data_IF_902509925335
#
_entry.id   IF_902509925335
#
_cell.length_a   1.000
_cell.length_b   1.000
_cell.length_c   1.000
_cell.angle_alpha   90.00
_cell.angle_beta   90.00
_cell.angle_gamma   90.00
#
_symmetry.space_group_name_H-M   'P 1'
#
loop_
_entity.id
_entity.type
_entity.pdbx_description
1 polymer ?
#
# COMPACT_ATOMS: atom_id res chain seq x y z
N UNK A 1 -19.10 5.76 3.13
CA UNK A 1 -18.26 6.07 2.66
C UNK A 1 -18.77 6.35 0.76
N UNK A 2 -18.15 6.69 0.29
CA UNK A 2 -18.14 6.79 -1.24
C UNK A 2 -16.93 6.49 -2.05
N UNK A 3 -17.00 5.70 -3.29
CA UNK A 3 -16.11 6.21 -4.52
C UNK A 3 -16.28 7.14 -5.36
N UNK A 4 -15.26 8.14 -5.51
CA UNK A 4 -15.62 9.22 -6.13
C UNK A 4 -14.61 8.62 -7.46
N UNK A 5 -15.50 8.83 -8.72
CA UNK A 5 -15.18 8.53 -10.01
C UNK A 5 -15.00 9.42 -10.99
N UNK A 6 -14.75 10.70 -10.53
CA UNK A 6 -14.89 12.00 -11.51
C UNK A 6 -13.38 11.98 -12.06
N UNK A 7 -12.39 11.49 -11.56
CA UNK A 7 -11.24 11.80 -12.05
C UNK A 7 -10.77 10.86 -13.50
N UNK A 8 -11.50 9.27 -13.57
CA UNK A 8 -11.53 8.55 -14.49
C UNK A 8 -12.45 8.63 -15.01
N UNK A 9 -13.55 8.95 -15.14
CA UNK A 9 -14.69 9.47 -15.75
C UNK A 9 -13.86 10.61 -16.69
N UNK A 10 -13.42 11.80 -16.37
CA UNK A 10 -12.32 12.71 -17.01
C UNK A 10 -11.43 12.33 -17.93
N UNK A 11 -10.70 11.42 -17.34
CA UNK A 11 -9.24 10.71 -18.14
C UNK A 11 -10.20 9.68 -19.07
N UNK A 12 -11.30 9.56 -18.91
CA UNK A 12 -12.22 8.26 -20.33
C UNK A 12 -12.58 9.48 -20.93
N UNK A 13 -12.69 10.53 -20.86
CA UNK A 13 -13.52 11.88 -21.85
C UNK A 13 -12.23 11.96 -22.13
N UNK A 14 -11.09 12.10 -21.66
CA UNK A 14 -10.08 12.41 -22.59
C UNK A 14 -9.57 11.73 -24.17
N UNK A 15 -9.49 10.53 -23.43
CA UNK A 15 -8.84 9.28 -24.00
C UNK A 15 -9.46 8.69 -25.17
N UNK A 16 -10.92 8.80 -25.14
CA UNK A 16 -11.75 7.77 -26.19
C UNK A 16 -11.77 9.38 -27.43
N UNK A 17 -11.24 10.71 -27.32
CA UNK A 17 -11.22 11.31 -28.40
C UNK A 17 -9.89 11.23 -29.65
N UNK A 18 -9.86 11.77 -30.47
CA UNK A 18 -9.28 11.81 -31.78
C UNK A 18 -8.02 12.87 -31.82
N UNK A 19 -8.50 13.73 -30.72
CA UNK A 19 -8.09 15.37 -30.63
C UNK A 19 -7.76 15.76 -29.18
N UNK A 20 -6.74 16.24 -28.74
CA UNK A 20 -7.03 16.90 -27.45
C UNK A 20 -7.34 18.07 -27.08
N UNK A 21 -8.60 17.53 -25.96
CA UNK A 21 -9.08 18.91 -25.35
C UNK A 21 -8.51 19.61 -24.30
N UNK A 22 -7.75 20.49 -24.26
CA UNK A 22 -7.33 21.22 -23.12
C UNK A 22 -8.54 21.86 -22.29
N UNK A 23 -9.72 22.04 -22.60
CA UNK A 23 -10.73 22.08 -21.36
C UNK A 23 -11.16 20.57 -20.62
N UNK A 24 -10.92 19.79 -21.47
CA UNK A 24 -11.03 18.09 -20.61
C UNK A 24 -10.09 17.69 -19.76
N UNK A 25 -8.57 17.93 -20.56
CA UNK A 25 -7.51 18.51 -19.42
C UNK A 25 -7.22 19.31 -17.97
N UNK A 26 -7.54 20.38 -18.28
CA UNK A 26 -8.06 21.33 -17.16
C UNK A 26 -9.17 20.70 -16.26
N UNK A 27 -10.09 20.01 -16.43
CA UNK A 27 -11.17 19.09 -15.33
C UNK A 27 -10.71 18.29 -14.96
N UNK A 28 -9.99 17.37 -15.70
CA UNK A 28 -9.08 15.91 -14.89
C UNK A 28 -8.25 16.66 -13.91
N UNK A 29 -7.72 17.62 -13.99
CA UNK A 29 -6.70 18.18 -12.90
C UNK A 29 -7.12 19.24 -12.07
N UNK A 30 -8.71 19.41 -11.83
CA UNK A 30 -9.33 20.24 -10.75
C UNK A 30 -10.05 18.95 -9.85
N UNK A 31 -10.55 17.74 -10.45
CA UNK A 31 -10.47 17.02 -9.38
C UNK A 31 -9.65 16.46 -8.57
N UNK A 32 -10.14 15.38 -7.05
CA UNK A 32 -9.57 15.23 -5.98
C UNK A 32 -8.53 14.07 -6.78
N UNK A 33 -8.62 13.24 -7.37
CA UNK A 33 -7.92 11.60 -8.03
C UNK A 33 -6.93 12.93 -9.07
N UNK A 34 -7.05 13.51 -9.95
CA UNK A 34 -5.83 14.18 -10.98
C UNK A 34 -5.64 14.84 -10.12
N UNK A 35 -5.29 15.75 -9.32
CA UNK A 35 -4.62 16.43 -8.09
C UNK A 35 -3.82 15.54 -7.29
N UNK A 36 -3.90 14.83 -7.08
CA UNK A 36 -3.53 13.60 -5.79
C UNK A 36 -2.10 12.84 -6.57
N UNK A 37 -2.82 11.93 -8.28
CA UNK A 37 -2.16 11.63 -8.67
C UNK A 37 -0.70 12.77 -9.23
N UNK A 38 -1.31 14.14 -9.78
CA UNK A 38 0.44 14.33 -10.08
C UNK A 38 1.18 15.04 -9.15
N UNK A 39 0.26 15.18 -7.58
CA UNK A 39 1.58 15.12 -6.84
C UNK A 39 1.73 13.99 -6.12
N UNK A 40 1.69 13.12 -6.50
CA UNK A 40 2.30 11.26 -5.90
C UNK A 40 3.31 11.13 -7.00
N UNK A 41 2.96 11.40 -8.18
CA UNK A 41 3.78 11.35 -9.51
C UNK A 41 5.30 12.43 -9.56
N UNK A 42 5.11 13.92 -8.94
CA UNK A 42 6.08 14.89 -8.51
C UNK A 42 6.89 14.26 -7.59
N UNK A 43 6.82 13.73 -6.43
CA UNK A 43 7.45 12.96 -5.47
C UNK A 43 8.72 11.81 -5.67
N UNK A 44 7.76 11.19 -6.50
CA UNK A 44 8.70 10.04 -7.00
C UNK A 44 9.65 10.29 -8.47
N UNK A 45 9.43 11.50 -9.34
CA UNK A 45 9.66 12.15 -10.19
C UNK A 45 10.71 13.07 -10.31
N UNK A 46 11.71 13.83 -10.44
CA UNK A 46 12.27 15.06 -9.68
C UNK A 46 11.85 15.70 -11.55
N UNK A 47 11.30 16.21 -11.76
CA UNK A 47 10.80 17.03 -12.81
C UNK A 47 9.92 16.91 -13.73
N UNK A 48 8.63 15.67 -13.15
CA UNK A 48 7.29 15.87 -13.70
C UNK A 48 6.10 16.78 -13.44
N UNK A 49 5.71 17.53 -14.21
CA UNK A 49 4.67 18.57 -13.71
C UNK A 49 4.12 18.37 -14.96
N UNK A 50 2.63 19.45 -14.89
CA UNK A 50 1.27 19.61 -15.50
C UNK A 50 1.92 19.65 -17.19
N UNK A 51 3.02 20.12 -17.35
CA UNK A 51 3.20 20.35 -18.77
C UNK A 51 3.91 18.98 -19.49
N UNK A 52 4.30 18.25 -18.95
CA UNK A 52 5.21 16.90 -19.30
C UNK A 52 3.84 15.83 -19.45
N UNK A 53 2.88 15.93 -17.96
CA UNK A 53 1.80 14.94 -18.33
C UNK A 53 0.77 15.59 -19.45
N UNK A 54 0.41 16.49 -20.08
CA UNK A 54 0.31 17.36 -20.93
C UNK A 54 0.55 17.03 -22.41
N UNK A 55 1.27 16.88 -22.34
CA UNK A 55 2.48 16.34 -23.68
C UNK A 55 2.27 14.99 -23.94
N UNK A 56 2.51 13.99 -22.86
CA UNK A 56 2.31 12.80 -22.90
C UNK A 56 0.27 12.47 -23.07
N UNK A 57 -0.62 12.94 -22.56
CA UNK A 57 -1.32 12.59 -23.08
C UNK A 57 -1.85 13.14 -24.60
N UNK A 58 -1.27 14.14 -24.95
CA UNK A 58 -1.35 14.81 -26.37
C UNK A 58 -0.94 13.88 -27.56
N UNK A 59 0.03 12.78 -26.86
CA UNK A 59 1.17 12.18 -28.02
C UNK A 59 0.08 10.23 -27.72
N UNK A 60 -0.44 10.30 -26.70
CA UNK A 60 -0.96 8.72 -26.82
C UNK A 60 -2.74 9.31 -27.61
N UNK A 61 -2.84 10.25 -27.81
CA UNK A 61 -4.53 10.82 -28.44
C UNK A 61 -4.17 10.15 -29.47
N UNK A 62 -2.90 10.99 -29.99
CA UNK A 62 -2.79 11.07 -31.62
C UNK A 62 -2.04 10.14 -32.03
N UNK A 63 -1.70 9.43 -31.23
CA UNK A 63 -0.79 7.95 -31.70
C UNK A 63 -1.10 6.62 -30.46
N UNK A 64 -1.84 5.67 -31.64
CA UNK A 64 -2.02 5.21 -30.71
C UNK A 64 -0.98 3.82 -30.49
N UNK A 65 0.14 3.53 -31.25
CA UNK A 65 1.19 2.70 -30.89
C UNK A 65 2.41 3.88 -29.86
N UNK A 66 1.97 5.16 -29.31
CA UNK A 66 3.02 5.61 -28.11
C UNK A 66 2.39 5.07 -27.14
N UNK A 67 3.61 4.82 -26.14
CA UNK A 67 3.77 4.06 -24.98
C UNK A 67 4.46 5.07 -23.76
N UNK A 68 3.54 5.97 -23.23
CA UNK A 68 3.69 7.57 -22.43
C UNK A 68 4.48 6.51 -20.99
N UNK A 69 5.18 7.39 -20.08
CA UNK A 69 5.85 6.93 -18.94
C UNK A 69 4.83 7.07 -17.66
N UNK A 70 3.67 7.25 -18.45
CA UNK A 70 2.33 7.43 -16.70
C UNK A 70 1.50 6.09 -17.40
N UNK A 71 1.36 5.59 -18.39
CA UNK A 71 1.08 4.46 -18.93
C UNK A 71 -0.46 4.37 -19.28
N UNK A 72 -0.56 6.01 -19.64
CA UNK A 72 -2.14 6.04 -20.30
C UNK A 72 -2.47 4.87 -21.29
N UNK A 73 -1.46 5.13 -22.57
CA UNK A 73 -1.61 3.88 -23.27
C UNK A 73 -2.27 2.65 -23.16
N UNK A 74 -2.11 2.09 -22.04
CA UNK A 74 -2.90 1.13 -21.80
C UNK A 74 -3.97 0.77 -21.06
N UNK A 75 -4.29 2.09 -20.28
CA UNK A 75 -5.85 2.69 -20.51
C UNK A 75 -6.27 2.68 -21.87
N UNK A 76 -5.98 3.72 -22.58
CA UNK A 76 -6.27 3.76 -23.96
C UNK A 76 -7.30 2.73 -24.47
N UNK A 77 -5.72 1.44 -24.40
CA UNK A 77 -6.30 -0.03 -25.32
C UNK A 77 -7.25 -0.41 -24.82
N UNK A 78 -7.64 0.05 -23.90
CA UNK A 78 -9.00 -0.72 -22.59
C UNK A 78 -10.26 0.25 -22.45
N UNK A 79 -9.91 1.13 -22.98
CA UNK A 79 -10.97 2.25 -23.23
C UNK A 79 -12.48 1.97 -23.26
N UNK A 80 -13.15 0.93 -23.57
CA UNK A 80 -14.47 0.32 -23.75
C UNK A 80 -14.79 -0.09 -22.36
N UNK A 81 -14.02 -0.74 -22.04
CA UNK A 81 -13.73 -2.04 -20.58
C UNK A 81 -14.16 -0.73 -19.35
N UNK A 82 -12.91 0.02 -19.55
CA UNK A 82 -13.05 1.44 -18.31
C UNK A 82 -14.19 2.13 -18.33
N UNK A 83 -15.34 1.88 -19.56
CA UNK A 83 -16.41 2.70 -19.89
C UNK A 83 -17.08 1.83 -19.01
N UNK A 84 -17.26 0.66 -19.00
CA UNK A 84 -18.12 -0.40 -18.75
C UNK A 84 -17.94 0.03 -16.85
N UNK A 85 -16.76 -0.44 -16.49
CA UNK A 85 -16.15 -0.47 -15.46
C UNK A 85 -16.99 0.71 -14.54
N UNK A 86 -16.65 1.79 -15.21
CA UNK A 86 -17.05 3.24 -14.28
C UNK A 86 -18.65 3.29 -13.93
N UNK A 87 -19.26 2.61 -14.89
CA UNK A 87 -20.99 2.75 -14.59
C UNK A 87 -21.09 1.28 -14.07
N UNK A 88 -20.26 0.53 -13.67
CA UNK A 88 -20.76 -0.53 -12.56
C UNK A 88 -20.16 0.00 -11.44
N UNK A 89 -19.30 0.21 -11.11
CA UNK A 89 -18.68 1.19 -10.02
C UNK A 89 -19.79 2.19 -9.62
N UNK A 90 -20.26 3.14 -10.07
CA UNK A 90 -21.08 4.18 -9.62
C UNK A 90 -22.54 3.18 -9.48
N UNK A 91 -22.84 2.14 -9.80
CA UNK A 91 -23.98 1.48 -10.15
C UNK A 91 -24.23 0.98 -8.22
N UNK A 92 -22.63 0.23 -7.98
CA UNK A 92 -22.28 -1.11 -6.97
C UNK A 92 -21.42 -0.35 -6.35
N UNK A 93 -21.14 0.98 -6.08
CA UNK A 93 -20.04 1.07 -5.18
C UNK A 93 -20.22 1.02 -3.49
N UNK A 94 -21.73 0.77 -2.97
CA UNK A 94 -21.93 0.00 -1.88
C UNK A 94 -21.42 -1.63 -1.44
N UNK A 95 -21.47 -2.17 -2.55
CA UNK A 95 -21.06 -3.61 -2.81
C UNK A 95 -19.49 -3.98 -2.92
N UNK A 96 -19.02 -2.79 -3.33
CA UNK A 96 -17.57 -2.77 -3.51
C UNK A 96 -16.86 -3.00 -2.09
N UNK A 97 -17.57 -1.51 -1.89
CA UNK A 97 -17.78 -0.79 -0.31
C UNK A 97 -17.02 -2.21 0.91
N UNK A 98 -18.60 -2.75 1.03
CA UNK A 98 -18.78 -4.01 1.85
C UNK A 98 -17.99 -5.09 1.77
N UNK A 99 -17.24 -5.46 0.48
CA UNK A 99 -16.90 -6.52 -0.21
C UNK A 99 -15.54 -6.35 0.58
N UNK A 100 -14.72 -5.08 0.38
CA UNK A 100 -13.62 -4.58 1.44
C UNK A 100 -13.37 -5.09 2.10
N UNK A 101 -14.51 -4.12 3.47
CA UNK A 101 -14.45 -4.06 4.63
C UNK A 101 -14.55 -5.29 5.37
N UNK A 102 -15.49 -6.49 4.53
CA UNK A 102 -15.65 -7.84 5.06
C UNK A 102 -14.49 -8.59 4.90
N UNK A 103 -13.29 -8.19 3.99
CA UNK A 103 -12.14 -9.05 3.94
C UNK A 103 -11.36 -7.96 5.57
N UNK A 104 -11.28 -6.97 5.37
CA UNK A 104 -10.81 -6.22 6.31
C UNK A 104 -11.26 -6.58 7.66
N UNK A 105 -12.36 -6.68 7.88
CA UNK A 105 -12.86 -6.80 9.35
C UNK A 105 -12.68 -8.49 9.38
N UNK A 106 -11.98 -9.48 9.01
CA UNK A 106 -11.63 -10.56 9.26
C UNK A 106 -10.23 -10.62 9.83
N UNK A 107 -9.60 -9.47 9.77
CA UNK A 107 -8.55 -9.39 10.30
C UNK A 107 -8.61 -8.28 11.42
N UNK A 108 -8.94 -7.42 11.20
CA UNK A 108 -9.52 -6.07 12.32
C UNK A 108 -10.24 -6.34 13.17
N UNK A 109 -10.42 -5.75 14.40
CA UNK A 109 -11.13 -6.22 15.46
C UNK A 109 -12.25 -4.96 15.19
N UNK A 110 -13.85 -5.29 15.36
CA UNK A 110 -15.45 -5.24 14.58
C UNK A 110 -15.36 -3.58 15.12
N UNK A 111 -14.72 -3.45 16.49
CA UNK A 111 -15.12 -2.29 17.58
C UNK A 111 -14.44 -1.27 16.67
N UNK A 112 -13.53 -1.70 15.59
CA UNK A 112 -12.51 -0.55 14.60
C UNK A 112 -13.62 0.02 13.88
N UNK A 113 -13.77 1.63 14.07
CA UNK A 113 -14.76 2.07 12.86
C UNK A 113 -13.76 2.49 11.68
N UNK A 114 -13.97 1.96 10.42
CA UNK A 114 -13.03 2.26 9.32
C UNK A 114 -13.92 3.31 8.40
N UNK A 115 -13.13 4.44 8.49
CA UNK A 115 -14.21 5.61 7.47
C UNK A 115 -13.00 6.42 6.60
N UNK A 116 -13.21 6.61 5.23
CA UNK A 116 -12.09 6.99 4.32
C UNK A 116 -13.02 7.70 3.02
N UNK A 117 -12.18 9.12 2.29
CA UNK A 117 -12.96 9.13 1.03
C UNK A 117 -12.17 8.40 -0.06
N UNK A 118 -12.87 8.02 -0.78
CA UNK A 118 -12.01 6.91 -1.78
C UNK A 118 -12.21 7.99 -2.77
N UNK A 119 -10.94 7.67 -3.61
CA UNK A 119 -10.59 8.84 -5.27
C UNK A 119 -10.20 7.41 -6.12
N UNK A 120 -10.60 7.93 -7.16
CA UNK A 120 -9.97 6.70 -7.91
C UNK A 120 -9.31 8.02 -9.25
N UNK A 121 -8.36 7.50 -9.51
CA UNK A 121 -7.44 7.87 -10.50
C UNK A 121 -7.00 6.62 -11.55
N UNK A 122 -6.61 7.55 -12.84
CA UNK A 122 -5.41 6.34 -13.64
C UNK A 122 -4.36 6.85 -14.25
N UNK A 123 -3.38 5.94 -14.42
CA UNK A 123 -1.60 6.33 -14.40
C UNK A 123 -0.63 6.14 -13.71
N UNK A 124 0.73 6.40 -14.28
CA UNK A 124 1.61 5.86 -13.33
C UNK A 124 1.39 4.23 -12.39
N UNK A 125 2.81 3.91 -11.97
CA UNK A 125 3.60 2.93 -11.84
C UNK A 125 1.89 1.94 -10.48
N UNK A 126 2.45 2.56 -9.79
CA UNK A 126 1.66 2.67 -8.31
C UNK A 126 0.06 1.84 -8.10
N UNK A 127 -0.21 1.15 -7.29
CA UNK A 127 -1.44 0.30 -7.04
C UNK A 127 -2.38 1.32 -6.12
N UNK A 128 -2.06 1.68 -5.17
CA UNK A 128 -2.92 2.82 -4.24
C UNK A 128 -2.24 3.41 -2.98
N UNK A 129 -2.67 4.57 -2.77
CA UNK A 129 -2.11 5.02 -1.86
C UNK A 129 -3.12 5.31 -0.27
N UNK A 130 -2.82 5.52 1.03
CA UNK A 130 -3.68 6.68 2.04
C UNK A 130 -2.71 7.60 2.66
N UNK A 131 -3.85 8.72 2.59
CA UNK A 131 -3.22 10.15 2.97
C UNK A 131 -3.84 10.15 4.06
N UNK A 132 -2.89 10.94 5.46
CA UNK A 132 -3.70 11.07 6.72
C UNK A 132 -4.62 9.96 7.26
N UNK A 133 -4.65 8.33 7.10
CA UNK A 133 -5.64 7.58 7.33
C UNK A 133 -6.92 8.21 7.03
N UNK A 134 -7.40 8.76 5.89
CA UNK A 134 -8.74 9.32 5.55
C UNK A 134 -8.88 9.30 3.98
N UNK A 135 -7.68 9.53 3.35
CA UNK A 135 -8.20 9.39 1.49
C UNK A 135 -7.67 8.53 1.26
N UNK A 136 -8.37 7.78 0.61
CA UNK A 136 -7.56 6.37 -0.02
C UNK A 136 -7.42 6.98 -2.02
N UNK A 137 -6.98 6.88 -2.56
CA UNK A 137 -6.47 7.20 -3.96
C UNK A 137 -5.93 5.57 -4.72
N UNK A 138 -7.22 5.52 -5.40
CA UNK A 138 -6.38 4.18 -5.86
C UNK A 138 -6.82 4.33 -7.50
N UNK A 139 -5.58 3.61 -8.18
CA UNK A 139 -4.93 4.08 -9.49
C UNK A 139 -5.53 2.55 -10.01
N UNK A 140 -7.17 2.93 -10.15
CA UNK A 140 -8.14 2.24 -11.50
C UNK A 140 -7.58 1.45 -12.65
N UNK A 141 -6.76 3.01 -13.24
CA UNK A 141 -6.04 2.48 -14.48
C UNK A 141 -5.13 0.45 -14.40
N UNK A 142 -4.99 0.19 -13.28
CA UNK A 142 -4.12 -1.16 -13.02
C UNK A 142 -5.20 -2.30 -12.94
N UNK A 143 -6.23 -1.56 -13.07
CA UNK A 143 -7.66 -2.89 -12.10
C UNK A 143 -8.68 -2.88 -13.51
N UNK A 144 -8.66 -2.28 -14.66
CA UNK A 144 -9.73 -2.18 -15.66
C UNK A 144 -9.93 -3.66 -15.79
N UNK A 145 -11.41 -4.03 -15.75
CA UNK A 145 -12.17 -5.43 -16.26
C UNK A 145 -11.71 -6.10 -15.18
N UNK A 146 -11.01 -5.78 -14.20
CA UNK A 146 -10.37 -6.39 -13.07
C UNK A 146 -11.18 -6.71 -11.50
N UNK A 147 -12.50 -6.04 -11.37
CA UNK A 147 -13.35 -5.84 -9.73
C UNK A 147 -12.90 -6.78 -8.88
N UNK A 148 -12.62 -7.47 -8.68
CA UNK A 148 -11.88 -8.75 -7.73
C UNK A 148 -10.50 -8.24 -7.05
N UNK A 149 -9.48 -7.92 -8.20
CA UNK A 149 -8.43 -7.10 -8.05
C UNK A 149 -8.55 -5.51 -7.44
N UNK A 150 -9.70 -5.10 -7.56
CA UNK A 150 -9.84 -3.83 -7.07
C UNK A 150 -10.16 -3.77 -6.16
N UNK A 151 -11.17 -4.59 -5.55
CA UNK A 151 -11.75 -4.75 -4.23
C UNK A 151 -11.22 -5.22 -3.37
N UNK A 152 -10.00 -5.91 -3.66
CA UNK A 152 -8.55 -6.83 -2.57
C UNK A 152 -8.03 -5.77 -2.55
N UNK A 153 -7.07 -4.53 -3.26
CA UNK A 153 -6.34 -3.81 -3.17
C UNK A 153 -7.26 -2.19 -1.90
N UNK A 154 -8.70 -2.13 -2.78
CA UNK A 154 -9.40 -1.19 -1.41
C UNK A 154 -9.41 -1.95 0.25
N UNK A 155 -9.28 -3.22 0.32
CA UNK A 155 -9.80 -3.70 1.28
C UNK A 155 -7.73 -3.11 2.23
N UNK A 156 -6.49 -3.47 1.09
CA UNK A 156 -5.67 -2.75 1.80
C UNK A 156 -5.27 -1.51 2.03
N UNK A 157 -5.84 -0.83 1.27
CA UNK A 157 -6.02 0.89 1.91
C UNK A 157 -7.11 1.34 2.96
N UNK A 158 -8.28 0.26 3.09
CA UNK A 158 -9.07 0.45 3.79
C UNK A 158 -8.32 0.19 5.16
N UNK A 159 -8.09 -1.08 5.29
CA UNK A 159 -7.19 -1.23 6.76
C UNK A 159 -5.92 0.08 6.98
N UNK A 160 -5.08 1.07 6.30
CA UNK A 160 -4.49 2.11 6.87
C UNK A 160 -5.27 2.86 7.65
N UNK A 161 -7.00 3.25 6.85
CA UNK A 161 -7.67 3.83 7.20
C UNK A 161 -8.75 3.31 9.09
N UNK A 162 -7.70 2.66 9.70
CA UNK A 162 -8.46 2.75 10.80
C UNK A 162 -8.52 3.22 11.60
N UNK A 163 -9.44 3.67 12.68
CA UNK A 163 -9.54 4.71 13.42
C UNK A 163 -8.83 4.47 14.66
N UNK A 164 -7.73 4.49 15.03
CA UNK A 164 -6.75 4.41 16.42
C UNK A 164 -6.71 5.02 17.64
N UNK A 165 -7.25 4.57 18.56
CA UNK A 165 -7.44 5.55 19.60
C UNK A 165 -6.51 6.72 19.90
N UNK A 166 -6.91 7.93 20.69
CA UNK A 166 -6.51 8.72 20.70
C UNK A 166 -5.37 8.73 22.12
N UNK A 167 -6.04 7.78 22.84
CA UNK A 167 -4.65 7.30 23.94
C UNK A 167 -3.52 7.00 23.23
N UNK A 168 -3.66 5.95 22.39
CA UNK A 168 -2.42 5.36 21.16
C UNK A 168 -2.17 5.72 20.85
N UNK A 169 -2.34 6.71 20.01
CA UNK A 169 -1.92 8.20 19.41
C UNK A 169 -0.83 8.89 19.55
N UNK A 170 -1.08 9.24 21.05
CA UNK A 170 -0.57 9.94 21.91
C UNK A 170 0.81 9.11 22.53
N UNK A 171 0.48 7.84 22.99
CA UNK A 171 1.55 6.53 23.65
C UNK A 171 2.65 6.61 22.31
N UNK A 172 1.96 6.52 21.03
CA UNK A 172 3.03 6.47 20.04
C UNK A 172 4.24 7.63 19.61
N UNK A 173 3.15 8.77 19.95
CA UNK A 173 4.15 10.12 19.69
C UNK A 173 5.13 10.21 20.94
N UNK A 174 4.81 9.46 21.86
CA UNK A 174 6.32 9.69 22.86
C UNK A 174 7.21 8.81 22.80
N UNK A 175 6.66 7.41 22.01
CA UNK A 175 7.90 6.49 21.85
C UNK A 175 8.47 6.89 20.67
N UNK A 176 8.22 7.81 19.60
CA UNK A 176 8.81 8.18 18.52
C UNK A 176 9.73 9.23 18.95
N UNK A 177 9.99 9.52 20.31
CA UNK A 177 10.72 10.89 20.49
C UNK A 177 12.20 10.80 20.55
N UNK A 178 12.33 9.93 20.13
CA UNK A 178 14.20 9.43 20.34
C UNK A 178 14.44 8.68 18.47
N UNK A 179 15.61 9.31 18.52
CA UNK A 179 16.01 9.00 16.74
C UNK A 179 16.24 7.34 16.49
N UNK A 180 16.05 6.75 17.45
CA UNK A 180 16.54 5.70 17.02
C UNK A 180 15.21 4.86 17.21
N UNK A 181 14.35 4.92 18.23
CA UNK A 181 12.90 4.30 18.33
C UNK A 181 11.93 4.73 17.10
N UNK A 182 12.24 6.19 16.65
CA UNK A 182 11.97 7.04 15.39
C UNK A 182 12.00 5.78 14.98
N UNK A 183 13.37 5.75 13.77
CA UNK A 183 13.61 4.82 13.07
C UNK A 183 13.27 3.39 13.13
N UNK A 184 13.45 2.79 14.32
CA UNK A 184 13.00 1.54 14.24
C UNK A 184 11.19 1.36 13.79
N UNK A 185 10.28 2.05 14.21
CA UNK A 185 9.01 2.50 13.80
C UNK A 185 8.61 2.93 12.64
N UNK A 186 9.71 3.64 11.78
CA UNK A 186 9.62 3.91 10.29
C UNK A 186 9.80 2.52 9.54
N UNK A 187 10.55 1.48 10.37
CA UNK A 187 11.35 0.31 9.62
C UNK A 187 10.41 -1.03 9.92
N UNK A 188 10.62 -1.29 10.85
CA UNK A 188 9.60 -2.86 11.29
C UNK A 188 7.98 -2.23 11.71
N UNK A 189 7.66 -0.97 11.83
CA UNK A 189 6.17 -0.75 12.27
C UNK A 189 5.43 -0.74 10.77
N UNK A 190 6.57 0.29 9.42
CA UNK A 190 6.32 0.21 7.99
C UNK A 190 5.87 -1.57 7.75
N UNK A 191 7.06 -2.37 8.20
CA UNK A 191 6.74 -3.91 7.72
C UNK A 191 5.39 -5.07 8.28
N UNK A 192 5.34 -4.16 9.68
CA UNK A 192 4.04 -4.79 9.91
C UNK A 192 2.63 -4.51 9.42
N UNK A 193 2.77 -2.68 9.71
CA UNK A 193 2.10 -2.30 8.64
C UNK A 193 1.68 -2.88 7.63
N UNK A 194 2.32 -2.31 6.54
CA UNK A 194 2.34 -3.43 5.00
C UNK A 194 1.95 -4.65 4.78
N UNK A 195 2.28 -5.40 6.17
CA UNK A 195 2.35 -6.89 5.88
C UNK A 195 0.55 -7.58 6.33
N UNK A 196 0.32 -6.55 7.00
CA UNK A 196 -1.43 -6.76 7.23
C UNK A 196 -2.20 -6.47 6.40
N UNK A 197 -1.86 -5.44 5.71
CA UNK A 197 -2.33 -4.91 4.60
C UNK A 197 -2.44 -6.15 3.58
N UNK A 198 -1.50 -6.60 3.15
CA UNK A 198 -1.08 -7.55 1.95
C UNK A 198 -1.68 -9.05 2.87
N UNK A 199 -2.21 -9.21 3.88
CA UNK A 199 -2.96 -10.37 4.72
C UNK A 199 -4.33 -10.05 4.35
N UNK A 200 -4.82 -8.79 4.34
CA UNK A 200 -5.99 -8.72 3.97
C UNK A 200 -6.05 -8.75 2.39
N UNK A 201 -5.25 -7.82 1.72
CA UNK A 201 -5.68 -7.97 0.14
C UNK A 201 -5.14 -9.71 -0.19
N UNK A 202 -4.50 -10.76 0.10
CA UNK A 202 -4.09 -11.66 -0.07
C UNK A 202 -4.44 -12.78 0.05
N UNK A 203 -4.72 -12.29 1.48
CA UNK A 203 -5.27 -13.60 2.52
C UNK A 203 -3.37 -14.65 3.17
N UNK A 204 -3.78 -15.54 4.02
CA UNK A 204 -2.32 -16.17 4.52
C UNK A 204 -1.89 -16.91 3.34
N UNK A 205 -2.27 -17.10 1.96
CA UNK A 205 -1.01 -17.78 1.08
C UNK A 205 -1.47 -17.08 0.18
N UNK A 206 -0.32 -16.38 -0.59
CA UNK A 206 -0.15 -16.13 -1.85
C UNK A 206 -0.89 -16.46 -2.78
N UNK A 207 -2.35 -16.62 -3.78
CA UNK A 207 -2.37 -17.22 -4.69
C UNK A 207 -2.42 -16.71 -5.70
N UNK A 208 -2.39 -15.01 -5.85
CA UNK A 208 -2.31 -14.11 -6.93
C UNK A 208 -1.12 -13.74 -7.11
N UNK A 209 -0.36 -13.47 -8.52
CA UNK A 209 0.61 -12.05 -8.04
C UNK A 209 -0.31 -10.89 -8.25
N UNK A 210 0.44 -10.01 -7.69
CA UNK A 210 -0.44 -8.69 -7.24
C UNK A 210 -0.16 -7.53 -8.88
N UNK A 211 -1.39 -7.13 -9.11
CA UNK A 211 -1.10 -6.68 -10.37
C UNK A 211 -0.03 -5.43 -10.93
N UNK A 212 0.12 -4.68 -9.81
CA UNK A 212 1.57 -3.72 -9.35
C UNK A 212 2.28 -4.27 -9.58
N UNK A 213 2.52 -5.74 -9.06
CA UNK A 213 4.02 -6.32 -8.73
C UNK A 213 4.75 -6.02 -7.24
N UNK A 214 3.95 -5.13 -6.51
CA UNK A 214 4.76 -4.95 -5.21
C UNK A 214 4.74 -6.08 -4.54
N UNK A 215 3.82 -7.63 -4.49
CA UNK A 215 4.15 -8.93 -3.92
C UNK A 215 3.84 -9.96 -5.47
N UNK A 216 4.82 -10.70 -5.47
CA UNK A 216 4.86 -11.99 -6.42
C UNK A 216 5.57 -12.78 -5.70
N UNK A 217 5.06 -13.93 -6.39
CA UNK A 217 5.50 -15.32 -5.75
C UNK A 217 7.07 -15.34 -5.80
N UNK A 218 7.79 -14.40 -7.28
CA UNK A 218 8.73 -14.63 -7.68
C UNK A 218 9.22 -14.02 -6.62
N UNK A 219 9.44 -12.60 -6.42
CA UNK A 219 9.87 -11.72 -5.44
C UNK A 219 9.97 -12.84 -4.09
N UNK A 220 8.81 -13.05 -3.25
CA UNK A 220 8.60 -14.39 -1.74
C UNK A 220 9.79 -15.00 -2.29
N UNK A 221 10.80 -15.42 -3.15
CA UNK A 221 11.73 -16.38 -3.11
C UNK A 221 13.48 -15.59 -2.74
N UNK A 222 13.69 -14.12 -3.39
CA UNK A 222 14.34 -13.35 -2.58
C UNK A 222 14.08 -13.00 -1.33
N UNK A 223 13.18 -13.58 -0.50
CA UNK A 223 12.98 -13.08 1.25
C UNK A 223 14.50 -13.28 1.83
N UNK A 224 15.67 -13.90 1.81
CA UNK A 224 16.56 -13.81 2.26
C UNK A 224 17.56 -12.74 1.99
N UNK A 225 17.59 -12.68 1.25
CA UNK A 225 18.05 -11.51 -0.03
C UNK A 225 17.66 -10.25 1.38
N UNK A 226 16.37 -10.04 1.06
CA UNK A 226 15.53 -8.65 2.10
C UNK A 226 15.80 -8.69 3.51
N UNK A 227 15.54 -9.81 3.99
CA UNK A 227 16.05 -10.37 5.57
C UNK A 227 17.55 -9.47 5.74
N UNK A 228 18.77 -10.10 5.20
CA UNK A 228 20.17 -9.73 4.99
C UNK A 228 20.14 -8.09 4.71
N UNK A 229 19.40 -7.58 4.06
CA UNK A 229 19.52 -6.05 4.14
C UNK A 229 18.56 -5.85 5.29
N UNK A 230 17.44 -6.06 6.01
CA UNK A 230 16.70 -5.68 6.79
C UNK A 230 17.79 -5.80 8.39
N UNK A 231 18.35 -6.99 8.49
CA UNK A 231 19.37 -6.85 9.48
C UNK A 231 20.69 -5.74 9.44
N UNK A 232 20.97 -5.82 8.05
CA UNK A 232 22.12 -4.57 7.92
C UNK A 232 21.33 -3.28 8.28
N UNK A 233 20.25 -2.83 7.81
CA UNK A 233 19.71 -1.59 8.24
C UNK A 233 19.32 -1.28 10.30
N UNK A 234 19.04 -2.57 10.63
CA UNK A 234 18.42 -2.96 11.91
C UNK A 234 19.87 -2.38 12.66
N UNK A 235 21.05 -3.51 12.94
CA UNK A 235 22.17 -3.16 13.25
C UNK A 235 22.77 -1.83 13.04
N UNK A 236 22.14 -0.54 12.21
CA UNK A 236 22.83 0.42 11.59
C UNK A 236 22.16 1.24 12.66
N UNK A 237 20.85 1.25 12.76
CA UNK A 237 19.89 2.21 13.60
C UNK A 237 20.24 1.77 14.88
N UNK A 238 21.14 0.63 15.63
CA UNK A 238 21.13 0.09 16.91
C UNK A 238 22.52 1.00 16.88
N UNK A 239 23.54 1.42 16.23
CA UNK A 239 24.82 2.00 15.86
C UNK A 239 24.58 3.28 16.09
N UNK A 240 23.04 3.73 15.96
CA UNK A 240 23.04 5.20 15.51
C UNK A 240 23.50 6.25 14.14
N UNK A 241 23.77 5.09 13.07
CA UNK A 241 24.39 5.35 12.06
C UNK A 241 23.15 5.17 10.84
N UNK A 242 22.08 5.71 10.63
CA UNK A 242 20.89 5.64 9.78
C UNK A 242 21.74 5.15 8.43
N UNK A 243 21.32 4.90 7.92
CA UNK A 243 21.42 4.68 5.99
C UNK A 243 19.35 4.39 5.42
N UNK A 244 19.54 5.59 4.96
CA UNK A 244 18.60 6.53 4.60
C UNK A 244 18.47 5.61 2.96
N UNK A 245 19.32 5.09 2.77
CA UNK A 245 19.39 5.14 1.06
C UNK A 245 18.73 3.79 1.01
N UNK A 246 19.22 2.60 2.00
CA UNK A 246 18.86 1.44 2.13
C UNK A 246 17.80 1.31 2.82
N UNK A 247 17.41 1.85 3.74
CA UNK A 247 15.67 2.12 4.15
C UNK A 247 14.81 2.25 3.07
N UNK A 248 15.01 2.99 1.99
CA UNK A 248 14.68 3.38 0.48
C UNK A 248 14.48 2.15 0.09
N UNK A 249 15.22 1.44 -0.15
CA UNK A 249 15.10 0.07 -1.14
C UNK A 249 14.83 -1.50 -0.78
N UNK A 250 14.16 -1.60 0.85
CA UNK A 250 14.11 -2.61 1.81
C UNK A 250 12.73 -2.73 0.97
N UNK A 251 12.05 -4.19 0.29
CA UNK A 251 11.48 -4.36 0.06
C UNK A 251 10.26 -4.82 1.15
N UNK A 252 9.60 -3.55 1.48
CA UNK A 252 8.35 -3.90 2.90
C UNK A 252 7.34 -4.61 2.78
N UNK A 253 6.88 -5.30 1.91
CA UNK A 253 5.83 -5.74 1.15
C UNK A 253 6.00 -7.34 1.70
N UNK A 254 7.38 -8.04 0.82
CA UNK A 254 7.87 -9.47 0.64
C UNK A 254 8.40 -9.54 2.26
N UNK A 255 8.70 -8.65 3.08
CA UNK A 255 9.21 -9.16 4.54
C UNK A 255 8.25 -9.46 5.37
N UNK A 256 7.27 -7.91 5.16
CA UNK A 256 6.04 -7.60 6.03
C UNK A 256 5.02 -8.76 5.75
N UNK A 257 4.77 -9.56 4.64
CA UNK A 257 3.72 -10.12 4.33
C UNK A 257 4.34 -11.75 4.82
N UNK A 258 5.65 -11.85 4.54
CA UNK A 258 5.91 -13.22 5.29
C UNK A 258 5.94 -13.25 6.85
N UNK A 259 6.42 -12.23 7.38
CA UNK A 259 6.39 -12.48 9.01
C UNK A 259 4.67 -12.69 9.35
N UNK A 260 3.60 -11.83 8.51
CA UNK A 260 2.55 -11.61 8.74
C UNK A 260 1.70 -12.53 8.66
N UNK A 261 2.00 -13.14 7.37
CA UNK A 261 1.26 -14.44 7.22
C UNK A 261 1.92 -15.63 8.27
N UNK A 262 2.68 -15.97 8.36
CA UNK A 262 3.30 -16.75 9.09
C UNK A 262 2.98 -16.97 10.84
N UNK A 263 2.85 -15.76 11.12
CA UNK A 263 2.04 -15.56 12.63
C UNK A 263 0.53 -15.93 12.30
N UNK A 264 -0.13 -15.89 11.63
CA UNK A 264 -1.67 -15.78 10.92
C UNK A 264 -1.74 -16.99 10.98
N UNK A 265 -1.15 -18.22 9.73
CA UNK A 265 -1.49 -19.08 10.40
C UNK A 265 -1.24 -20.49 11.32
N UNK A 266 -0.14 -19.82 11.76
CA UNK A 266 -0.05 -20.11 13.81
C UNK A 266 -0.88 -20.10 14.65
N UNK A 267 -1.60 -18.73 14.46
CA UNK A 267 -1.82 -18.30 15.87
C UNK A 267 -3.27 -17.93 15.78
N UNK A 268 -3.90 -16.96 14.10
CA UNK A 268 -4.53 -16.54 13.81
C UNK A 268 -4.51 -14.90 13.93
N UNK A 269 -5.17 -14.38 14.45
CA UNK A 269 -5.50 -12.57 14.60
C UNK A 269 -5.62 -12.12 15.38
N UNK A 270 -5.51 -12.56 16.91
CA UNK A 270 -5.40 -12.16 17.83
C UNK A 270 -3.99 -11.29 18.11
N UNK A 271 -2.81 -11.78 17.58
CA UNK A 271 -1.76 -11.22 18.21
C UNK A 271 -1.39 -10.22 17.49
N UNK A 272 -2.09 -10.11 16.41
CA UNK A 272 -1.92 -8.72 15.31
C UNK A 272 -2.91 -7.53 16.06
N UNK A 273 -3.53 -7.67 16.79
CA UNK A 273 -3.91 -6.28 17.56
C UNK A 273 -2.68 -5.38 18.61
N UNK A 274 -1.80 -6.46 18.50
CA UNK A 274 -1.01 -5.56 19.35
C UNK A 274 -0.76 -4.40 18.27
N UNK A 275 -0.14 -4.89 17.40
CA UNK A 275 -0.22 -3.62 16.20
C UNK A 275 -1.40 -2.60 15.82
N UNK A 276 -1.94 -3.36 15.26
CA UNK A 276 -3.54 -3.04 14.89
C UNK A 276 -4.09 -1.86 15.77
N UNK A 277 -4.33 -2.16 17.13
CA UNK A 277 -4.72 -1.17 18.12
C UNK A 277 -3.72 -0.90 18.50
N UNK A 278 -2.76 -1.06 19.07
CA UNK A 278 -2.04 -1.05 19.92
C UNK A 278 -0.62 0.04 19.35
N UNK A 279 -0.27 -0.26 18.21
CA UNK A 279 0.88 0.33 17.52
C UNK A 279 2.07 -0.08 18.05
N UNK A 280 2.15 -1.54 18.62
CA UNK A 280 3.23 -2.49 19.35
C UNK A 280 4.29 -3.59 18.68
N UNK A 281 5.15 -3.09 17.86
CA UNK A 281 5.80 -3.87 16.71
C UNK A 281 6.54 -5.00 17.85
N UNK A 282 6.90 -4.47 18.56
CA UNK A 282 7.83 -5.76 19.16
C UNK A 282 7.21 -7.19 19.42
N UNK A 283 6.19 -6.94 20.20
CA UNK A 283 5.30 -8.66 20.55
C UNK A 283 4.98 -8.73 18.93
N UNK A 284 4.50 -8.57 18.25
CA UNK A 284 4.49 -9.17 16.89
C UNK A 284 5.90 -10.04 16.13
N UNK A 285 7.13 -9.42 16.08
CA UNK A 285 8.10 -9.69 16.04
C UNK A 285 8.59 -10.43 16.73
N UNK A 286 8.39 -10.67 18.12
CA UNK A 286 8.32 -11.65 19.45
C UNK A 286 7.79 -13.17 19.00
N UNK A 287 6.38 -12.72 18.89
CA UNK A 287 5.90 -13.85 18.44
C UNK A 287 6.26 -14.79 16.84
N UNK A 288 6.87 -14.09 16.01
CA UNK A 288 7.08 -14.96 14.73
C UNK A 288 8.67 -15.68 15.26
N UNK A 289 9.16 -14.86 15.64
CA UNK A 289 10.74 -15.54 16.35
C UNK A 289 10.57 -16.64 17.15
N UNK A 290 9.29 -16.75 18.01
CA UNK A 290 8.65 -17.58 18.85
C UNK A 290 8.58 -19.25 17.91
N UNK A 291 7.80 -19.02 17.05
CA UNK A 291 6.72 -19.40 16.34
C UNK A 291 8.16 -20.54 14.83
N UNK A 292 8.93 -19.60 14.70
CA UNK A 292 9.88 -19.73 14.10
C UNK A 292 10.82 -20.71 14.42
N UNK A 293 11.28 -20.86 16.14
CA UNK A 293 12.09 -21.17 17.07
C UNK A 293 11.14 -23.11 17.03
N UNK A 294 9.97 -22.80 17.71
CA UNK A 294 8.90 -24.09 17.37
C UNK A 294 9.41 -24.69 16.79
N UNK A 295 9.12 -24.25 15.57
CA UNK A 295 9.50 -24.94 14.21
C UNK A 295 10.56 -25.42 14.12
N UNK A 296 11.49 -25.03 14.38
CA UNK A 296 13.07 -25.71 13.78
C UNK A 296 13.48 -24.85 12.74
N UNK A 297 12.98 -23.79 12.55
CA UNK A 297 13.28 -23.05 10.92
C UNK A 297 13.92 -21.24 11.53
N UNK A 298 14.75 -20.82 10.80
CA UNK A 298 15.81 -19.55 10.82
C UNK A 298 14.62 -18.69 10.83
N UNK A 299 14.15 -17.33 12.11
CA UNK A 299 13.34 -16.18 11.55
C UNK A 299 13.97 -15.15 10.31
N UNK A 300 15.36 -15.45 10.28
CA UNK A 300 15.77 -14.43 9.29
C UNK A 300 16.46 -13.45 9.82
N UNK A 301 16.24 -13.06 11.00
CA UNK A 301 16.84 -12.45 11.55
C UNK A 301 18.46 -12.85 12.50
N UNK A 302 19.52 -11.75 12.10
CA UNK A 302 21.00 -12.17 12.77
C UNK A 302 20.44 -12.26 14.04
N UNK A 303 21.56 -13.33 15.21
CA UNK A 303 21.39 -13.34 16.22
C UNK A 303 21.70 -12.14 17.30
N UNK A 304 22.34 -10.99 16.81
CA UNK A 304 22.38 -9.86 17.31
C UNK A 304 21.23 -9.07 17.33
N UNK A 305 20.71 -9.46 16.03
CA UNK A 305 19.18 -8.45 15.64
C UNK A 305 18.10 -8.90 16.89
N UNK A 306 17.57 -10.16 17.01
CA UNK A 306 17.33 -10.39 17.35
C UNK A 306 17.48 -10.40 19.29
N UNK A 307 18.26 -10.75 19.91
CA UNK A 307 18.82 -10.04 20.99
C UNK A 307 18.52 -8.66 21.34
N UNK A 308 18.83 -7.89 20.26
CA UNK A 308 18.39 -6.53 20.52
C UNK A 308 16.91 -5.99 20.63
N UNK A 309 16.00 -6.54 19.43
CA UNK A 309 15.07 -6.65 19.82
C UNK A 309 13.79 -7.03 21.05
N UNK A 310 14.48 -8.06 21.24
CA UNK A 310 14.30 -8.90 22.76
C UNK A 310 14.77 -8.17 24.14
N UNK A 311 15.35 -8.07 23.77
CA UNK A 311 16.46 -7.33 25.49
C UNK A 311 15.58 -5.39 25.48
N UNK A 312 15.31 -4.57 24.33
CA UNK A 312 14.59 -3.32 24.37
C UNK A 312 13.56 -3.23 25.11
N UNK A 313 12.25 -4.67 25.06
CA UNK A 313 11.01 -4.44 25.50
C UNK A 313 11.20 -4.81 26.93
N UNK A 314 12.11 -5.25 27.74
CA UNK A 314 11.86 -5.65 28.91
C UNK A 314 12.25 -4.24 29.78
N UNK A 315 12.72 -2.93 28.91
CA UNK A 315 12.91 -1.94 29.79
C UNK A 315 11.71 -0.63 29.41
N UNK A 316 10.66 -1.51 28.82
CA UNK A 316 9.42 -0.33 28.25
C UNK A 316 8.08 -0.76 29.28
#
# INVERSE_FOLDING_TARGET
MDIKTDCIVELYNILKQDTFDKKAFNDFLKTKGGRGFLEHERSRHKGWDKKDLKEELRRVIIDNNYEDEYEFHKIKRDIFQLKEDIDYIEKNYNIIIDSALKEVYKIVPHHMTIKSKIHLYGGGVDGGFTIDRREIFINYGRYIGRTDDFIDILGHELYHCRKISLENRIKYLFRIGFKSERAMYEVVGKLIEEGIACLVQHGPILKKDDPVNALTRRNLLLRKEEFDLLNHILLSIKSNRLDYEKMAKLNIYIIGYHIISTIYNSEGVLILDHWTENLRYAEIIKKYIEICNENNVGSGFSQEVEEWILYRDSLC
#
